data_IF_657178318538
#
_entry.id   IF_657178318538
#
_cell.length_a   1.000
_cell.length_b   1.000
_cell.length_c   1.000
_cell.angle_alpha   90.00
_cell.angle_beta   90.00
_cell.angle_gamma   90.00
#
_symmetry.space_group_name_H-M   'P 1'
#
loop_
_entity.id
_entity.type
_entity.pdbx_description
1 polymer ?
#
# COMPACT_ATOMS: atom_id res chain seq x y z
N UNK A 1 30.16 28.90 -7.12
CA UNK A 1 29.03 29.00 -6.43
C UNK A 1 28.25 27.73 -6.29
N UNK A 2 27.81 27.06 -5.07
CA UNK A 2 27.11 25.53 -5.06
C UNK A 2 25.58 26.22 -4.75
N UNK A 3 25.41 26.47 -5.67
CA UNK A 3 23.96 26.08 -5.73
C UNK A 3 23.23 25.25 -4.46
N UNK A 4 22.29 26.23 -3.37
CA UNK A 4 21.79 25.51 -2.79
C UNK A 4 20.79 24.25 -3.52
N UNK A 5 20.52 23.03 -2.42
CA UNK A 5 19.78 21.61 -3.40
C UNK A 5 18.46 22.66 -3.06
N UNK A 6 17.68 21.96 -4.44
CA UNK A 6 16.31 22.16 -4.57
C UNK A 6 15.74 21.53 -3.53
N UNK A 7 14.75 22.29 -2.61
CA UNK A 7 13.64 21.90 -1.01
C UNK A 7 12.41 20.97 -1.49
N UNK A 8 12.29 19.80 -1.26
CA UNK A 8 11.18 18.73 -0.84
C UNK A 8 10.38 18.70 0.47
N UNK A 9 9.19 19.18 0.33
CA UNK A 9 8.42 18.84 1.34
C UNK A 9 7.42 18.06 1.26
N UNK A 10 7.44 16.71 1.77
CA UNK A 10 6.84 15.34 1.61
C UNK A 10 5.62 14.88 3.00
N UNK A 11 3.97 15.44 3.06
CA UNK A 11 3.22 15.26 3.58
C UNK A 11 2.91 14.00 3.72
N UNK A 12 2.99 13.17 5.04
CA UNK A 12 3.04 11.62 5.28
C UNK A 12 4.12 10.88 5.24
N UNK A 13 4.22 10.69 6.44
CA UNK A 13 5.85 9.30 6.67
C UNK A 13 4.86 7.73 6.05
N UNK A 14 3.93 7.45 5.51
CA UNK A 14 3.60 6.14 4.71
C UNK A 14 4.96 5.87 4.27
N UNK A 15 4.72 4.07 3.41
CA UNK A 15 5.18 3.91 2.52
C UNK A 15 5.94 4.93 1.23
N UNK A 16 5.01 5.25 0.83
CA UNK A 16 4.59 6.05 -0.16
C UNK A 16 5.24 7.52 -0.18
N UNK A 17 5.18 8.17 0.93
CA UNK A 17 6.17 8.96 1.12
C UNK A 17 7.44 9.02 1.49
N UNK A 18 8.13 8.21 1.89
CA UNK A 18 9.00 7.78 2.77
C UNK A 18 10.27 7.13 1.07
N UNK A 19 9.08 6.25 0.91
CA UNK A 19 9.92 5.93 -0.74
C UNK A 19 10.16 7.17 -1.76
N UNK A 20 9.20 8.16 -1.70
CA UNK A 20 9.66 9.40 -2.72
C UNK A 20 10.13 10.28 -1.82
N UNK A 21 10.64 10.28 -0.69
CA UNK A 21 11.58 11.24 0.10
C UNK A 21 13.12 10.77 -0.17
N UNK A 22 13.23 9.60 0.12
CA UNK A 22 14.20 8.51 -0.65
C UNK A 22 14.68 8.68 -1.94
N UNK A 23 13.71 8.71 -2.73
CA UNK A 23 13.63 8.85 -4.61
C UNK A 23 14.21 10.04 -4.84
N UNK A 24 13.64 11.06 -4.45
CA UNK A 24 14.24 12.79 -4.69
C UNK A 24 15.55 13.16 -3.73
N UNK A 25 16.05 12.99 -2.46
CA UNK A 25 16.80 12.21 -2.13
C UNK A 25 18.78 12.14 -2.70
N UNK A 26 18.51 10.78 -3.33
CA UNK A 26 18.95 10.57 -4.18
C UNK A 26 19.32 11.18 -5.04
N UNK A 27 18.49 12.00 -5.46
CA UNK A 27 18.66 12.37 -6.92
C UNK A 27 19.02 13.89 -6.35
N UNK A 28 19.41 13.98 -4.89
CA UNK A 28 20.04 15.45 -4.48
C UNK A 28 18.89 16.55 -4.36
N UNK A 29 18.19 16.15 -4.35
CA UNK A 29 17.00 17.35 -3.41
C UNK A 29 16.95 17.14 -1.80
N UNK A 30 17.19 18.59 -1.01
CA UNK A 30 16.98 18.36 0.23
C UNK A 30 15.39 18.59 0.66
N UNK A 31 15.19 17.16 1.06
CA UNK A 31 13.67 16.58 1.56
C UNK A 31 13.68 16.59 3.23
N UNK A 32 12.18 16.98 3.70
CA UNK A 32 11.83 17.09 5.02
C UNK A 32 10.16 16.02 4.78
N UNK A 33 10.42 15.31 5.47
CA UNK A 33 8.96 14.43 5.41
C UNK A 33 8.37 14.96 6.78
N UNK A 34 7.24 15.29 6.96
CA UNK A 34 6.01 15.47 7.69
C UNK A 34 5.00 14.33 8.13
N UNK A 35 5.67 13.94 9.20
CA UNK A 35 4.52 12.59 10.04
C UNK A 35 3.38 13.13 10.91
N UNK A 36 2.11 13.28 10.76
CA UNK A 36 1.46 13.59 12.29
C UNK A 36 1.27 12.42 13.59
N UNK A 37 1.68 11.23 13.02
CA UNK A 37 2.03 10.45 14.33
C UNK A 37 3.03 10.76 14.92
N UNK A 38 3.00 10.48 16.49
CA UNK A 38 4.62 10.85 17.08
C UNK A 38 5.53 9.38 16.47
N UNK A 39 5.20 8.38 16.23
CA UNK A 39 6.05 7.52 15.38
C UNK A 39 5.18 6.73 14.45
N UNK A 40 6.68 6.36 13.51
CA UNK A 40 6.33 5.34 12.01
C UNK A 40 5.92 3.89 12.92
N UNK A 41 5.66 3.90 14.10
CA UNK A 41 5.23 2.35 14.87
C UNK A 41 4.16 1.97 13.44
N UNK A 42 4.65 1.00 13.21
CA UNK A 42 3.39 0.37 12.18
C UNK A 42 2.60 -0.46 13.43
N UNK A 43 1.04 -0.12 12.71
CA UNK A 43 0.19 -0.82 13.56
C UNK A 43 0.16 -2.27 12.76
N UNK A 44 0.22 -3.07 13.48
CA UNK A 44 0.40 -4.72 12.60
C UNK A 44 -0.02 -5.19 11.49
N UNK A 45 0.35 -5.06 10.38
CA UNK A 45 0.12 -5.80 9.09
C UNK A 45 1.44 -6.52 8.61
N UNK A 46 1.26 -6.99 7.78
CA UNK A 46 1.85 -7.24 6.61
C UNK A 46 1.76 -6.34 5.03
N UNK A 47 2.36 -6.44 4.76
CA UNK A 47 2.53 -5.87 2.98
C UNK A 47 3.03 -6.85 1.82
N UNK A 48 1.98 -7.54 0.70
CA UNK A 48 2.68 -8.04 -0.15
C UNK A 48 2.82 -7.43 -1.29
N UNK A 49 4.47 -7.66 -1.56
CA UNK A 49 5.23 -6.76 -2.79
C UNK A 49 5.55 -7.75 -3.72
N UNK A 50 4.67 -7.42 -5.07
CA UNK A 50 4.60 -7.77 -6.62
C UNK A 50 6.43 -7.46 -7.44
N UNK A 51 6.51 -8.16 -8.08
CA UNK A 51 7.96 -7.72 -9.03
C UNK A 51 8.03 -6.10 -9.39
N UNK A 52 7.40 -5.45 -9.37
CA UNK A 52 7.16 -4.30 -9.96
C UNK A 52 7.46 -3.23 -8.87
N UNK A 53 6.99 -3.83 -8.05
CA UNK A 53 7.33 -2.78 -6.51
C UNK A 53 8.87 -3.26 -6.08
N UNK A 54 9.37 -4.16 -6.32
CA UNK A 54 10.56 -5.02 -6.01
C UNK A 54 11.39 -4.10 -7.21
N UNK A 55 11.51 -4.12 -8.50
CA UNK A 55 11.89 -3.19 -9.80
C UNK A 55 12.15 -1.86 -9.14
N UNK A 56 11.05 -1.24 -8.06
CA UNK A 56 11.10 0.26 -7.56
C UNK A 56 12.00 0.17 -6.67
N UNK A 57 11.96 -0.97 -5.47
CA UNK A 57 13.14 -0.91 -4.64
C UNK A 57 14.54 -0.65 -5.14
N UNK A 58 14.67 -1.46 -5.94
CA UNK A 58 15.92 -1.56 -6.61
C UNK A 58 16.83 -0.68 -7.15
N UNK A 59 15.95 0.07 -7.66
CA UNK A 59 15.97 1.62 -7.77
C UNK A 59 16.62 2.56 -6.87
N UNK A 60 15.89 1.79 -5.33
CA UNK A 60 15.83 2.66 -4.17
C UNK A 60 17.23 2.22 -3.59
N UNK A 61 17.78 1.35 -4.11
CA UNK A 61 19.48 0.47 -3.41
C UNK A 61 18.61 -0.74 -2.26
N UNK A 62 17.53 -1.18 -1.82
CA UNK A 62 16.90 -1.94 -1.02
C UNK A 62 16.19 -2.90 -1.62
N UNK A 63 16.06 -3.36 -2.30
CA UNK A 63 15.35 -4.79 -3.41
C UNK A 63 15.75 -5.94 -3.08
N UNK A 64 17.34 -6.10 -2.93
CA UNK A 64 17.92 -7.26 -2.37
C UNK A 64 17.58 -7.43 -1.08
N UNK A 65 18.43 -6.68 0.03
CA UNK A 65 17.75 -6.66 1.14
C UNK A 65 16.25 -6.79 1.41
N UNK A 66 14.88 -6.49 0.58
CA UNK A 66 13.89 -6.76 0.66
C UNK A 66 13.08 -8.24 0.62
N UNK A 67 13.82 -8.39 -0.22
CA UNK A 67 14.15 -10.03 -1.09
C UNK A 67 14.46 -11.30 0.13
N UNK A 68 15.41 -10.58 0.27
CA UNK A 68 16.23 -11.58 1.70
C UNK A 68 15.55 -11.73 2.91
N UNK A 69 14.78 -10.34 3.50
CA UNK A 69 13.85 -10.06 4.61
C UNK A 69 12.32 -10.77 4.22
N UNK A 70 12.02 -11.02 3.47
CA UNK A 70 10.38 -11.39 3.49
C UNK A 70 10.04 -13.14 3.03
N UNK A 71 9.26 -13.22 3.26
CA UNK A 71 8.88 -15.05 2.94
C UNK A 71 8.63 -14.82 1.58
N UNK A 72 8.98 -16.20 0.99
CA UNK A 72 8.57 -16.48 -0.65
C UNK A 72 7.11 -16.85 -0.30
N UNK A 73 6.40 -16.52 -0.94
CA UNK A 73 5.20 -17.10 -1.32
C UNK A 73 5.26 -18.40 -2.31
N UNK A 74 5.29 -19.66 -1.22
CA UNK A 74 5.64 -20.58 -2.11
C UNK A 74 4.04 -21.06 -2.75
N UNK A 75 3.92 -22.53 -2.53
CA UNK A 75 2.63 -22.50 -3.70
C UNK A 75 1.26 -22.40 -3.02
N UNK A 76 0.20 -21.79 -3.44
CA UNK A 76 -0.49 -20.89 -2.65
C UNK A 76 -1.63 -20.92 -3.59
N UNK A 77 -2.99 -20.62 -3.33
CA UNK A 77 -4.05 -20.40 -4.33
C UNK A 77 -5.67 -19.86 -3.32
N UNK A 78 -6.91 -20.41 -3.86
CA UNK A 78 -7.92 -20.16 -3.68
C UNK A 78 -8.31 -21.40 -2.91
N UNK A 79 -9.30 -21.25 -1.70
CA UNK A 79 -9.68 -22.54 -1.06
C UNK A 79 -11.51 -21.86 -0.58
N UNK A 80 -12.36 -22.94 -0.82
CA UNK A 80 -13.56 -22.43 -0.42
C UNK A 80 -13.67 -23.02 1.56
N UNK A 81 -14.71 -22.45 2.16
CA UNK A 81 -14.81 -22.50 3.30
C UNK A 81 -14.44 -23.77 3.79
N UNK A 82 -15.16 -24.55 3.25
CA UNK A 82 -14.76 -26.27 3.96
C UNK A 82 -13.15 -26.57 3.27
N UNK A 83 -12.39 -25.89 2.84
CA UNK A 83 -11.15 -26.27 2.42
C UNK A 83 -10.82 -27.00 1.01
N UNK A 84 -12.23 -27.16 0.42
CA UNK A 84 -11.69 -27.55 -1.33
C UNK A 84 -11.11 -26.55 -1.72
N UNK A 85 -9.90 -26.56 -2.62
CA UNK A 85 -9.57 -25.43 -3.85
C UNK A 85 -9.86 -25.18 -4.62
N UNK A 86 -10.20 -24.10 -5.10
CA UNK A 86 -10.42 -23.69 -6.35
C UNK A 86 -9.92 -22.95 -7.59
N UNK A 87 -8.28 -22.74 -7.06
CA UNK A 87 -7.56 -22.67 -8.09
C UNK A 87 -5.96 -22.94 -6.87
N UNK A 88 -4.57 -23.31 -7.78
CA UNK A 88 -3.53 -23.07 -6.80
C UNK A 88 -2.68 -22.32 -8.04
N UNK A 89 -1.79 -21.81 -7.62
CA UNK A 89 -0.85 -21.11 -8.07
C UNK A 89 0.52 -21.25 -8.08
N UNK A 90 1.65 -21.57 -8.53
CA UNK A 90 3.23 -21.83 -8.53
C UNK A 90 3.63 -20.88 -8.22
N UNK A 91 4.48 -20.58 -7.21
CA UNK A 91 5.59 -19.13 -6.59
C UNK A 91 6.29 -19.53 -8.13
N UNK A 92 6.86 -20.49 -8.63
CA UNK A 92 8.02 -20.86 -9.69
C UNK A 92 7.20 -20.26 -11.05
N UNK A 93 6.34 -20.79 -11.60
CA UNK A 93 5.58 -20.27 -12.61
C UNK A 93 5.04 -18.74 -12.16
N UNK A 94 4.95 -18.21 -10.94
CA UNK A 94 4.63 -16.71 -10.97
C UNK A 94 5.90 -15.67 -11.27
N UNK A 95 7.30 -16.37 -10.07
CA UNK A 95 8.28 -15.92 -10.67
C UNK A 95 8.75 -15.80 -11.94
N UNK A 96 8.46 -16.80 -12.69
CA UNK A 96 9.09 -17.16 -14.33
C UNK A 96 8.49 -16.38 -15.14
N UNK A 97 7.33 -16.33 -14.92
CA UNK A 97 6.50 -15.12 -15.73
C UNK A 97 6.90 -13.59 -15.57
N UNK A 98 6.92 -12.92 -14.25
CA UNK A 98 7.18 -11.81 -14.29
C UNK A 98 8.77 -10.89 -13.70
N UNK A 99 9.86 -12.20 -13.80
CA UNK A 99 10.76 -12.32 -13.56
C UNK A 99 11.25 -11.37 -12.36
N UNK A 100 10.64 -12.60 -11.15
CA UNK A 100 10.54 -12.27 -9.99
C UNK A 100 9.71 -12.65 -8.72
N UNK A 101 10.03 -12.99 -7.76
CA UNK A 101 8.84 -13.51 -6.63
C UNK A 101 7.80 -12.32 -5.96
N UNK A 102 6.63 -13.25 -5.59
CA UNK A 102 6.04 -12.74 -5.01
C UNK A 102 6.36 -12.46 -3.40
N UNK A 103 6.44 -11.55 -2.61
CA UNK A 103 7.12 -11.72 -1.52
C UNK A 103 6.19 -10.85 -0.38
N UNK A 104 6.09 -11.47 0.92
CA UNK A 104 5.08 -10.84 1.93
C UNK A 104 6.37 -10.77 3.23
N UNK A 105 6.12 -9.48 3.82
CA UNK A 105 6.88 -8.94 4.69
C UNK A 105 6.55 -8.09 5.57
N UNK A 106 6.27 -7.20 7.52
CA UNK A 106 5.74 -6.94 8.10
C UNK A 106 6.09 -5.38 7.33
N UNK A 107 4.40 -4.70 7.28
CA UNK A 107 4.83 -3.50 6.79
C UNK A 107 5.72 -2.38 8.10
N UNK A 108 5.64 -2.70 9.38
CA UNK A 108 7.25 -2.39 10.01
C UNK A 108 8.55 -2.05 9.40
N UNK A 109 8.53 -3.40 8.83
CA UNK A 109 10.21 -3.31 7.81
C UNK A 109 10.40 -2.97 6.80
N UNK A 110 9.43 -2.52 6.36
CA UNK A 110 9.67 -1.86 4.80
C UNK A 110 9.69 -0.69 5.07
N UNK A 111 9.15 -0.14 5.80
CA UNK A 111 8.50 1.68 6.75
C UNK A 111 9.98 1.89 7.65
N UNK A 112 10.48 0.94 8.22
CA UNK A 112 11.56 1.12 8.44
C UNK A 112 12.74 1.59 7.25
N UNK A 113 13.22 0.06 6.95
CA UNK A 113 13.86 0.58 5.74
C UNK A 113 14.16 1.69 4.80
N UNK A 114 12.82 1.90 4.69
CA UNK A 114 12.45 2.99 3.43
C UNK A 114 13.11 4.75 4.75
N UNK A 115 12.60 4.75 5.52
CA UNK A 115 13.09 5.82 6.82
C UNK A 115 14.50 5.39 6.85
N UNK A 116 15.33 4.39 7.21
CA UNK A 116 17.15 4.61 6.89
C UNK A 116 17.39 4.75 5.84
N UNK A 117 17.02 5.41 4.64
CA UNK A 117 17.45 5.98 3.50
C UNK A 117 17.68 7.35 3.83
N UNK A 118 16.91 7.74 4.80
CA UNK A 118 17.02 9.80 4.60
C UNK A 118 17.87 10.02 5.36
N UNK A 119 18.37 11.19 5.03
CA UNK A 119 19.54 12.13 5.57
C UNK A 119 19.11 11.98 6.94
N UNK A 120 19.61 12.27 8.52
CA UNK A 120 19.67 12.33 9.28
C UNK A 120 18.56 13.87 9.40
N UNK A 121 17.36 14.14 9.88
CA UNK A 121 16.70 15.14 10.79
C UNK A 121 15.70 15.48 9.31
N UNK A 122 15.69 14.72 8.00
CA UNK A 122 14.69 14.73 7.69
C UNK A 122 13.36 14.58 7.46
N UNK A 123 13.31 13.36 8.87
CA UNK A 123 11.64 12.97 9.39
C UNK A 123 11.56 13.32 10.27
N UNK A 124 10.43 14.33 10.69
CA UNK A 124 9.76 14.70 11.86
C UNK A 124 8.43 14.47 11.87
N UNK A 125 8.49 13.50 12.84
CA UNK A 125 7.16 13.06 13.48
C UNK A 125 6.35 14.02 14.31
N UNK A 126 5.29 13.68 14.44
CA UNK A 126 4.47 14.27 15.51
C UNK A 126 4.23 15.96 14.87
N UNK A 127 3.87 16.00 13.73
CA UNK A 127 4.14 17.33 12.87
C UNK A 127 2.61 17.19 11.36
N UNK A 128 1.86 17.69 12.19
CA UNK A 128 0.50 18.05 11.17
C UNK A 128 0.67 18.97 10.30
N UNK A 129 1.11 19.16 9.46
CA UNK A 129 1.59 19.90 7.56
C UNK A 129 -0.03 19.69 7.21
N UNK A 130 -0.53 21.27 6.48
CA UNK A 130 -1.26 21.33 5.76
C UNK A 130 -1.06 22.38 4.43
N UNK A 131 -1.16 21.99 3.29
CA UNK A 131 -0.76 22.94 2.01
C UNK A 131 -1.33 24.06 2.21
N UNK A 132 -0.49 25.38 2.41
CA UNK A 132 -1.42 26.57 2.61
C UNK A 132 -1.19 27.50 1.37
N UNK A 133 -0.19 27.22 0.09
CA UNK A 133 -0.40 27.29 -1.11
C UNK A 133 0.62 26.07 -2.26
N UNK A 134 -0.44 25.81 -3.54
CA UNK A 134 0.43 24.88 -4.21
C UNK A 134 1.25 25.49 -4.89
N UNK A 135 1.57 26.79 -4.85
CA UNK A 135 3.33 27.55 -5.30
C UNK A 135 2.58 27.33 -7.14
N UNK A 136 3.53 28.05 -7.53
CA UNK A 136 3.59 28.00 -9.64
C UNK A 136 4.74 28.01 -9.82
N UNK A 137 5.03 28.16 -11.63
CA UNK A 137 6.23 28.53 -12.15
C UNK A 137 6.93 29.57 -11.38
N UNK A 138 6.43 30.48 -10.39
CA UNK A 138 7.42 31.71 -10.45
C UNK A 138 7.75 31.59 -9.05
N UNK A 139 6.56 31.07 -8.50
CA UNK A 139 6.42 30.75 -6.41
C UNK A 139 6.40 29.44 -6.42
N UNK A 140 7.58 29.39 -5.10
CA UNK A 140 7.67 28.40 -4.20
C UNK A 140 5.95 27.66 -3.96
N UNK A 141 5.78 26.59 -3.75
CA UNK A 141 5.07 26.00 -3.08
C UNK A 141 5.13 26.60 -1.27
N UNK A 142 3.84 26.42 -0.66
CA UNK A 142 3.93 27.10 0.98
C UNK A 142 3.26 25.45 1.59
N UNK A 143 3.68 25.24 2.78
CA UNK A 143 3.22 24.40 3.51
C UNK A 143 3.11 24.85 5.26
N UNK A 144 1.88 25.34 5.59
CA UNK A 144 2.10 25.41 7.35
C UNK A 144 2.00 23.92 8.40
N UNK A 145 2.87 24.01 8.95
CA UNK A 145 3.35 22.68 9.94
C UNK A 145 2.96 23.52 11.49
N UNK A 146 2.37 22.74 12.23
CA UNK A 146 2.38 22.87 13.29
C UNK A 146 2.17 21.19 14.00
N UNK A 147 3.59 21.74 15.05
CA UNK A 147 4.16 20.31 16.03
C UNK A 147 3.30 20.27 17.12
N UNK A 148 2.84 19.04 17.62
CA UNK A 148 2.07 18.74 18.46
C UNK A 148 2.72 19.01 19.92
N UNK A 149 1.55 19.42 20.74
CA UNK A 149 2.45 19.93 21.90
C UNK A 149 2.81 18.91 22.93
N UNK A 150 4.12 18.64 23.16
CA UNK A 150 4.12 18.17 24.34
C UNK A 150 3.06 17.20 25.29
N UNK A 151 3.08 16.04 25.89
CA UNK A 151 2.17 15.62 26.49
C UNK A 151 2.74 16.39 28.05
N UNK A 152 1.06 17.55 28.60
CA UNK A 152 1.30 17.45 29.75
C UNK A 152 1.75 19.28 29.79
N UNK A 153 1.63 20.03 28.49
CA UNK A 153 2.09 21.34 28.19
C UNK A 153 0.45 22.02 28.27
N UNK A 154 0.41 23.15 29.12
CA UNK A 154 -1.11 23.85 29.18
C UNK A 154 -1.22 24.08 27.53
N UNK A 155 -2.48 24.45 27.15
CA UNK A 155 -2.68 25.19 25.61
C UNK A 155 -1.95 25.99 25.23
N UNK A 156 -1.22 26.35 25.42
CA UNK A 156 -0.40 27.92 25.01
C UNK A 156 -0.36 26.97 23.47
N UNK A 157 -0.30 28.22 22.52
CA UNK A 157 0.07 28.27 21.13
C UNK A 157 0.97 27.69 20.64
N UNK A 158 0.84 26.22 19.98
CA UNK A 158 2.09 25.98 19.09
C UNK A 158 2.19 26.54 18.28
N UNK A 159 3.65 27.44 17.44
CA UNK A 159 3.57 28.14 16.89
C UNK A 159 3.64 27.41 15.57
N UNK A 160 2.65 28.36 14.47
CA UNK A 160 3.03 27.44 13.15
C UNK A 160 4.21 28.25 12.75
N UNK A 161 4.94 26.80 11.81
CA UNK A 161 5.97 27.14 10.82
C UNK A 161 5.86 27.08 9.57
N UNK A 162 5.60 28.19 8.88
CA UNK A 162 5.96 28.29 7.45
C UNK A 162 6.97 27.33 6.78
N UNK A 163 6.85 26.62 5.88
CA UNK A 163 7.84 25.90 4.77
C UNK A 163 7.72 26.03 3.80
N UNK A 164 8.47 26.79 2.75
CA UNK A 164 8.78 26.67 1.34
C UNK A 164 9.64 25.73 0.39
N UNK A 165 8.51 25.58 -0.71
CA UNK A 165 9.70 24.39 -1.09
C UNK A 165 9.08 24.48 -3.07
N UNK A 166 10.47 23.69 -3.72
CA UNK A 166 10.21 23.84 -4.70
C UNK A 166 9.13 22.68 -5.50
N UNK A 167 9.06 21.73 -4.42
CA UNK A 167 8.61 20.86 -4.62
C UNK A 167 7.68 20.40 -3.35
N UNK A 168 6.04 20.07 -3.26
CA UNK A 168 5.38 19.49 -1.88
C UNK A 168 4.84 18.12 -2.71
N UNK A 169 4.98 17.21 -2.09
CA UNK A 169 4.22 16.15 -2.37
C UNK A 169 3.31 15.85 -1.81
N UNK A 170 1.79 15.44 -1.65
CA UNK A 170 0.84 14.97 -0.76
C UNK A 170 0.92 13.42 -0.86
N UNK A 171 1.64 12.68 0.15
CA UNK A 171 1.62 11.28 0.37
C UNK A 171 0.76 10.60 1.91
N UNK A 172 -0.38 11.55 1.89
CA UNK A 172 -1.07 11.77 3.14
C UNK A 172 -2.74 11.08 3.26
N UNK A 173 -2.13 10.04 2.21
CA UNK A 173 -3.41 8.78 2.28
C UNK A 173 -5.07 8.57 1.59
N UNK A 174 -5.41 8.03 1.97
CA UNK A 174 -7.05 7.99 1.18
C UNK A 174 -7.73 9.26 1.75
N UNK A 175 -7.87 9.40 2.85
CA UNK A 175 -8.47 10.72 3.19
C UNK A 175 -7.31 11.90 3.03
N UNK A 176 -7.10 11.95 2.01
CA UNK A 176 -5.72 13.01 1.83
C UNK A 176 -6.43 14.73 1.96
N UNK A 177 -5.89 15.43 2.73
CA UNK A 177 -6.01 17.49 3.00
C UNK A 177 -5.36 17.87 1.83
N UNK A 178 -4.40 17.50 0.78
CA UNK A 178 -3.51 17.83 -0.14
C UNK A 178 -4.30 17.68 -0.94
N UNK A 179 -5.39 16.51 -1.45
CA UNK A 179 -5.95 16.45 -2.24
C UNK A 179 -7.09 17.67 -2.22
N UNK A 180 -7.81 17.38 -0.95
CA UNK A 180 -8.76 18.21 -1.07
C UNK A 180 -8.68 19.78 -1.56
N UNK A 181 -7.60 20.12 -1.13
CA UNK A 181 -6.67 21.50 -1.14
C UNK A 181 -6.55 21.85 -2.53
N UNK A 182 -6.27 20.62 -3.29
CA UNK A 182 -5.78 21.01 -4.99
C UNK A 182 -7.35 20.43 -5.52
N UNK A 183 -7.67 19.74 -5.31
CA UNK A 183 -8.87 19.74 -6.25
C UNK A 183 -10.53 19.92 -5.44
N UNK A 184 -10.96 20.99 -5.01
CA UNK A 184 -12.10 20.95 -3.49
C UNK A 184 -13.32 20.64 -4.78
N UNK A 185 -13.48 20.15 -5.99
CA UNK A 185 -14.78 19.64 -6.53
C UNK A 185 -14.49 18.30 -6.37
N UNK A 186 -13.57 17.83 -6.40
CA UNK A 186 -13.43 16.03 -6.23
C UNK A 186 -14.00 15.40 -5.21
N UNK A 187 -15.43 14.66 -5.65
CA UNK A 187 -16.12 13.73 -4.03
C UNK A 187 -14.85 13.21 -3.45
N UNK A 188 -14.05 13.18 -3.44
CA UNK A 188 -13.14 11.73 -2.59
C UNK A 188 -13.02 10.66 -2.31
N UNK A 189 -12.61 10.01 -1.23
CA UNK A 189 -12.81 8.72 -1.13
C UNK A 189 -14.29 8.29 -0.49
N UNK A 190 -14.73 6.83 -0.92
CA UNK A 190 -16.07 6.68 -0.74
C UNK A 190 -15.66 5.11 0.09
N UNK A 191 -16.52 4.92 0.99
CA UNK A 191 -16.71 3.38 1.27
C UNK A 191 -17.02 2.35 -0.26
N UNK A 192 -16.48 1.36 0.34
CA UNK A 192 -15.68 0.42 -0.76
C UNK A 192 -17.42 -0.89 -0.79
N UNK A 193 -17.65 -0.76 0.50
CA UNK A 193 -18.95 -1.57 0.74
C UNK A 193 -18.57 -3.07 1.86
N UNK A 194 -17.47 -2.79 2.30
CA UNK A 194 -16.77 -4.26 3.10
C UNK A 194 -15.70 -3.46 3.61
N UNK A 195 -15.41 -4.15 4.94
CA UNK A 195 -14.67 -3.96 6.25
C UNK A 195 -13.66 -5.17 6.34
N UNK A 196 -12.35 -4.91 6.48
CA UNK A 196 -11.01 -5.49 6.78
C UNK A 196 -10.66 -5.39 8.06
N UNK A 197 -10.49 -6.59 8.56
CA UNK A 197 -9.67 -7.12 9.73
C UNK A 197 -8.51 -7.74 9.86
N UNK A 198 -7.27 -6.97 10.34
CA UNK A 198 -5.56 -7.78 9.77
C UNK A 198 -5.25 -7.97 11.16
N UNK A 199 -4.56 -9.24 11.42
CA UNK A 199 -3.70 -9.17 12.00
C UNK A 199 -2.22 -10.31 12.28
N UNK A 200 -1.32 -9.48 12.30
CA UNK A 200 -0.16 -9.90 12.59
C UNK A 200 0.44 -11.42 14.06
N UNK A 201 0.33 -12.05 14.01
CA UNK A 201 0.53 -12.45 14.99
C UNK A 201 1.81 -13.75 15.34
N UNK A 202 2.36 -14.15 16.46
CA UNK A 202 3.09 -15.24 16.67
C UNK A 202 2.24 -16.34 15.91
N UNK A 203 2.69 -17.72 15.66
CA UNK A 203 2.05 -18.81 15.30
C UNK A 203 3.39 -19.88 14.93
N UNK A 204 3.91 -20.01 16.24
CA UNK A 204 5.38 -20.96 15.84
C UNK A 204 5.30 -22.72 15.36
N UNK A 205 6.41 -23.16 14.34
CA UNK A 205 5.22 -24.59 14.00
C UNK A 205 4.12 -24.33 13.01
N UNK A 206 3.57 -23.26 12.66
CA UNK A 206 2.30 -22.97 11.41
C UNK A 206 3.37 -23.36 9.79
N UNK A 207 2.70 -24.74 9.57
CA UNK A 207 3.26 -25.76 8.04
C UNK A 207 1.62 -25.21 7.24
N UNK A 208 1.82 -24.35 6.39
CA UNK A 208 0.99 -23.98 6.01
C UNK A 208 1.10 -23.51 4.55
N UNK A 209 0.71 -23.68 3.37
CA UNK A 209 0.64 -22.80 2.21
C UNK A 209 0.03 -21.56 2.18
N UNK A 210 0.30 -20.64 1.81
CA UNK A 210 -0.51 -19.24 1.56
C UNK A 210 -1.53 -19.13 0.87
N UNK A 211 -2.78 -18.99 1.16
CA UNK A 211 -4.09 -19.09 0.51
C UNK A 211 -4.94 -17.70 0.94
N UNK A 212 -5.67 -17.90 -0.05
CA UNK A 212 -7.15 -17.07 0.52
C UNK A 212 -8.54 -18.56 0.42
N UNK A 213 -9.33 -18.00 1.04
CA UNK A 213 -10.55 -18.49 1.36
C UNK A 213 -11.54 -17.81 0.86
N UNK A 214 -12.31 -18.14 0.00
CA UNK A 214 -13.33 -16.77 -0.90
C UNK A 214 -14.83 -17.99 -0.28
N UNK A 215 -15.55 -17.11 0.83
CA UNK A 215 -17.44 -17.40 1.07
C UNK A 215 -18.57 -16.86 0.36
N UNK A 216 -18.86 -16.64 1.01
CA UNK A 216 -20.53 -15.51 0.23
C UNK A 216 -20.26 -14.42 1.02
N UNK A 217 -19.50 -13.46 0.24
CA UNK A 217 -19.39 -11.55 1.16
C UNK A 217 -18.59 -11.78 1.98
N UNK A 218 -17.69 -12.67 1.87
CA UNK A 218 -16.42 -13.12 2.62
C UNK A 218 -15.18 -13.68 2.90
N UNK A 219 -14.03 -13.23 3.22
CA UNK A 219 -12.52 -13.22 2.35
C UNK A 219 -12.04 -13.61 3.68
N UNK A 220 -11.17 -14.72 4.02
CA UNK A 220 -10.19 -15.11 4.46
C UNK A 220 -8.62 -15.42 3.88
N UNK A 221 -7.56 -14.59 4.39
CA UNK A 221 -6.10 -14.87 3.89
C UNK A 221 -5.37 -15.70 4.96
N UNK A 222 -4.57 -16.74 5.20
CA UNK A 222 -3.56 -16.79 5.81
C UNK A 222 -1.91 -17.07 5.35
N UNK A 223 -0.72 -16.35 5.73
CA UNK A 223 0.41 -15.99 5.29
C UNK A 223 1.57 -15.95 6.05
N UNK A 224 2.14 -17.29 5.92
CA UNK A 224 3.29 -17.40 6.70
C UNK A 224 4.38 -16.26 6.80
N UNK A 225 5.00 -15.54 7.75
CA UNK A 225 6.02 -14.87 7.45
C UNK A 225 7.55 -15.96 7.79
N UNK A 226 8.80 -14.73 7.08
CA UNK A 226 10.10 -15.70 7.41
C UNK A 226 10.44 -15.56 8.91
N UNK A 227 9.76 -14.69 9.34
CA UNK A 227 10.00 -14.27 11.40
C UNK A 227 9.10 -15.03 11.92
N UNK A 228 8.60 -16.62 11.61
CA UNK A 228 7.80 -17.21 12.33
C UNK A 228 6.26 -16.69 12.44
N UNK A 229 6.24 -15.55 12.13
CA UNK A 229 4.47 -14.93 12.74
C UNK A 229 3.88 -15.32 11.44
N UNK A 230 2.35 -14.87 11.64
CA UNK A 230 1.21 -15.28 10.49
C UNK A 230 0.69 -13.94 10.26
N UNK A 231 0.29 -13.52 8.86
CA UNK A 231 -0.27 -12.30 8.75
C UNK A 231 -1.04 -13.06 8.14
N UNK A 232 -2.52 -12.49 8.80
CA UNK A 232 -4.03 -13.07 8.44
C UNK A 232 -4.72 -11.59 8.11
N UNK A 233 -5.72 -11.88 7.57
CA UNK A 233 -6.48 -11.09 7.08
C UNK A 233 -7.98 -11.21 6.47
N UNK A 234 -8.74 -10.75 7.58
CA UNK A 234 -10.25 -10.90 6.92
C UNK A 234 -11.30 -9.63 6.13
N UNK A 235 -11.85 -9.99 5.00
CA UNK A 235 -13.19 -9.15 5.05
C UNK A 235 -14.18 -9.54 4.71
N UNK A 236 -14.66 -8.54 4.93
CA UNK A 236 -16.72 -8.72 5.22
C UNK A 236 -17.58 -7.68 4.56
N UNK A 237 -18.74 -7.97 3.80
CA UNK A 237 -19.25 -6.91 3.40
C UNK A 237 -20.36 -6.76 4.44
N UNK A 238 -20.42 -5.30 5.07
CA UNK A 238 -20.82 -4.65 6.21
C UNK A 238 -21.19 -3.53 6.03
N UNK A 239 -22.04 -2.61 6.89
CA UNK A 239 -22.19 -1.25 6.85
C UNK A 239 -21.22 -0.74 7.57
N UNK A 240 -21.24 0.56 6.73
CA UNK A 240 -19.49 1.64 6.95
C UNK A 240 -19.97 2.04 8.78
N UNK A 241 -18.67 1.87 9.57
CA UNK A 241 -18.66 2.35 11.06
C UNK A 241 -18.88 1.35 11.84
N UNK A 242 -19.85 0.19 11.01
CA UNK A 242 -20.22 -1.13 12.08
C UNK A 242 -19.06 -1.70 13.11
N UNK A 243 -19.27 -1.80 14.11
CA UNK A 243 -18.13 -2.76 15.25
C UNK A 243 -18.83 -3.30 15.97
N UNK A 244 -18.49 -4.84 16.56
CA UNK A 244 -18.42 -5.34 16.99
C UNK A 244 -19.15 -5.22 18.47
N UNK A 245 -20.44 -5.70 19.30
CA UNK A 245 -20.35 -5.25 20.17
C UNK A 245 -19.74 -5.68 21.85
N UNK A 246 -19.27 -6.48 21.38
CA UNK A 246 -18.10 -7.18 22.41
C UNK A 246 -16.55 -6.91 22.03
N UNK A 247 -15.97 -7.32 21.33
CA UNK A 247 -14.46 -7.43 20.49
C UNK A 247 -14.25 -7.57 18.98
N UNK A 248 -13.63 -7.18 18.23
CA UNK A 248 -13.35 -7.40 16.78
C UNK A 248 -13.34 -9.46 16.79
N UNK A 249 -12.31 -9.55 17.67
CA UNK A 249 -11.84 -10.63 17.45
C UNK A 249 -13.21 -12.08 17.51
N UNK A 250 -14.03 -11.25 18.86
CA UNK A 250 -15.41 -12.39 18.86
C UNK A 250 -15.97 -12.40 17.84
N UNK A 251 -16.04 -10.76 16.78
CA UNK A 251 -17.11 -10.94 15.70
C UNK A 251 -15.98 -12.16 14.30
N UNK A 252 -14.82 -11.63 14.46
CA UNK A 252 -13.99 -12.93 13.61
C UNK A 252 -14.56 -14.65 13.48
N UNK A 253 -14.38 -14.60 14.96
CA UNK A 253 -14.58 -15.64 15.73
C UNK A 253 -16.40 -16.22 14.88
N UNK A 254 -17.50 -15.68 15.32
CA UNK A 254 -18.66 -15.66 14.78
C UNK A 254 -18.64 -15.70 13.04
N UNK A 255 -18.08 -15.25 12.57
CA UNK A 255 -17.82 -14.67 10.89
C UNK A 255 -17.16 -16.04 10.58
N UNK A 256 -15.92 -16.85 10.94
CA UNK A 256 -14.84 -17.72 10.34
C UNK A 256 -14.21 -18.35 11.07
N UNK A 257 -15.22 -18.80 12.92
CA UNK A 257 -14.55 -20.14 13.36
C UNK A 257 -14.59 -21.54 12.58
N UNK A 258 -15.74 -21.18 11.76
CA UNK A 258 -16.23 -22.79 11.64
C UNK A 258 -15.46 -22.79 9.97
N UNK A 259 -14.76 -22.35 9.45
CA UNK A 259 -13.69 -22.43 8.50
C UNK A 259 -12.77 -23.61 8.65
N UNK A 260 -12.45 -23.89 7.38
CA UNK A 260 -11.24 -25.19 7.21
C UNK A 260 -10.13 -24.68 8.16
N UNK A 261 -9.04 -25.66 8.26
CA UNK A 261 -7.65 -25.45 9.43
C UNK A 261 -6.90 -24.42 7.83
N UNK A 262 -5.65 -23.31 8.51
CA UNK A 262 -5.85 -23.05 9.88
C UNK A 262 -6.75 -21.99 10.55
N UNK A 263 -8.12 -21.43 9.95
CA UNK A 263 -8.33 -20.40 10.35
C UNK A 263 -8.97 -20.56 12.29
N UNK A 264 -9.18 -21.76 12.66
CA UNK A 264 -9.86 -22.26 13.89
C UNK A 264 -8.23 -21.37 14.31
N UNK A 265 -7.14 -22.09 14.28
CA UNK A 265 -5.76 -21.64 15.10
C UNK A 265 -5.47 -20.39 14.78
N UNK A 266 -5.41 -19.82 13.59
CA UNK A 266 -5.17 -18.34 13.92
C UNK A 266 -6.01 -17.48 14.67
N UNK A 267 -7.73 -17.53 15.00
CA UNK A 267 -8.16 -17.08 15.50
C UNK A 267 -8.22 -17.46 17.00
N UNK A 268 -7.76 -18.96 17.70
CA UNK A 268 -7.64 -19.23 18.85
C UNK A 268 -5.79 -18.61 19.34
N UNK A 269 -4.80 -18.04 18.75
CA UNK A 269 -3.80 -17.48 18.78
C UNK A 269 -4.16 -15.73 18.70
N UNK A 270 -5.04 -15.08 18.48
CA UNK A 270 -5.15 -14.01 17.74
C UNK A 270 -5.74 -13.10 19.50
N UNK A 271 -5.11 -12.41 19.86
CA UNK A 271 -5.74 -11.17 20.96
C UNK A 271 -6.65 -10.41 20.30
N UNK A 272 -7.66 -9.81 21.21
CA UNK A 272 -8.43 -8.66 21.04
C UNK A 272 -8.06 -7.13 20.30
N UNK A 273 -6.59 -6.96 21.30
CA UNK A 273 -5.53 -5.93 20.66
C UNK A 273 -4.93 -6.33 19.59
N UNK A 274 -4.60 -7.46 18.83
CA UNK A 274 -3.88 -7.57 17.67
C UNK A 274 -4.75 -7.47 16.62
N UNK A 275 -6.07 -7.21 16.70
CA UNK A 275 -6.88 -7.15 15.62
C UNK A 275 -6.87 -5.58 15.03
N UNK A 276 -7.04 -5.47 13.83
CA UNK A 276 -7.39 -3.96 13.22
C UNK A 276 -7.76 -3.99 12.05
N UNK A 277 -8.79 -3.51 12.82
CA UNK A 277 -10.12 -3.13 11.98
C UNK A 277 -10.12 -1.79 11.10
N UNK A 278 -10.64 -1.87 9.96
CA UNK A 278 -10.88 -1.01 8.62
C UNK A 278 -11.49 -0.85 7.54
N UNK A 279 -12.61 0.07 7.70
CA UNK A 279 -13.13 0.17 6.52
C UNK A 279 -12.71 0.52 4.94
N UNK A 280 -12.72 -0.27 4.17
CA UNK A 280 -11.96 0.05 2.90
C UNK A 280 -13.02 1.24 1.90
N UNK A 281 -11.80 2.21 1.65
CA UNK A 281 -12.40 3.31 1.27
C UNK A 281 -11.07 3.41 -0.18
N UNK A 282 -11.40 4.26 -1.26
CA UNK A 282 -10.94 3.80 -2.67
C UNK A 282 -12.15 4.90 -3.44
N UNK A 283 -11.13 5.64 -4.10
CA UNK A 283 -11.51 6.65 -5.29
C UNK A 283 -12.55 6.60 -6.08
N UNK A 284 -13.41 6.48 -6.04
CA UNK A 284 -14.93 6.31 -7.18
C UNK A 284 -14.35 6.84 -8.71
N UNK A 285 -14.00 7.75 -8.42
CA UNK A 285 -13.67 8.53 -9.29
C UNK A 285 -11.94 9.00 -9.59
N UNK A 286 -11.43 9.08 -10.54
CA UNK A 286 -9.96 9.63 -11.02
C UNK A 286 -9.78 10.78 -10.81
N UNK A 287 -8.41 11.24 -10.55
CA UNK A 287 -8.44 12.90 -10.43
C UNK A 287 -8.06 13.15 -12.07
N UNK A 288 -8.22 14.84 -11.97
CA UNK A 288 -8.12 15.70 -13.34
C UNK A 288 -6.57 15.30 -13.77
N UNK A 289 -5.70 15.39 -12.40
CA UNK A 289 -4.41 15.07 -12.83
C UNK A 289 -3.73 14.83 -11.16
N UNK A 290 -2.33 14.63 -11.37
CA UNK A 290 -1.95 14.12 -10.08
C UNK A 290 -1.24 15.48 -9.91
N UNK A 291 -1.11 16.51 -10.45
CA UNK A 291 -0.48 17.61 -9.54
C UNK A 291 -1.32 19.25 -9.84
N UNK A 292 -0.90 20.29 -9.14
CA UNK A 292 -1.56 21.51 -9.33
C UNK A 292 -0.33 22.41 -8.59
N UNK A 293 -0.01 23.32 -9.74
CA UNK A 293 1.52 24.13 -9.48
C UNK A 293 2.65 23.49 -9.09
N UNK A 294 3.47 23.53 -8.15
CA UNK A 294 4.66 22.85 -7.32
C UNK A 294 4.04 21.68 -6.87
N UNK A 295 2.79 21.79 -6.55
CA UNK A 295 2.09 19.94 -5.52
C UNK A 295 1.95 18.88 -6.74
N UNK A 296 2.46 17.63 -5.73
CA UNK A 296 1.74 16.51 -6.67
C UNK A 296 0.98 15.81 -5.34
N UNK A 297 0.61 14.80 -5.61
CA UNK A 297 0.03 13.93 -5.16
C UNK A 297 0.63 12.51 -5.77
N UNK A 298 0.61 11.33 -4.59
CA UNK A 298 1.01 9.96 -5.14
C UNK A 298 0.68 9.09 -3.88
N UNK A 299 0.77 7.53 -4.24
CA UNK A 299 -0.25 6.21 -3.60
C UNK A 299 -1.92 6.86 -3.46
N UNK A 300 -1.98 6.36 -2.34
CA UNK A 300 -3.93 6.93 -1.97
C UNK A 300 -4.05 8.11 -1.82
N UNK A 301 -3.18 9.34 -1.64
CA UNK A 301 -3.51 9.91 -1.69
C UNK A 301 -3.95 10.76 -3.15
N UNK A 302 -3.48 10.07 -4.28
CA UNK A 302 -3.90 10.18 -6.07
C UNK A 302 -4.53 9.16 -6.75
N UNK A 303 -4.24 7.78 -5.67
CA UNK A 303 -4.91 6.53 -6.33
C UNK A 303 -5.84 5.39 -5.25
N UNK A 304 -6.28 5.94 -4.16
CA UNK A 304 -6.84 4.87 -3.06
C UNK A 304 -7.70 3.65 -4.30
N UNK A 305 -7.37 2.76 -3.74
CA UNK A 305 -8.05 1.19 -4.11
C UNK A 305 -8.26 0.54 -3.46
N UNK A 306 -9.41 -0.43 -3.23
CA UNK A 306 -9.61 -1.94 -2.30
C UNK A 306 -8.44 -2.65 -2.62
N UNK A 307 -7.80 -3.28 -1.76
CA UNK A 307 -6.85 -3.85 -0.98
C UNK A 307 -6.40 -6.00 -2.14
N UNK A 308 -7.57 -5.85 -3.12
CA UNK A 308 -7.73 -6.67 -3.68
C UNK A 308 -6.87 -7.51 -4.52
N UNK A 309 -6.02 -6.60 -5.35
CA UNK A 309 -5.34 -6.81 -6.14
C UNK A 309 -4.08 -6.72 -5.22
N UNK A 310 -3.56 -6.41 -4.21
CA UNK A 310 -2.14 -6.30 -3.19
C UNK A 310 -1.68 -5.03 -3.66
N UNK A 311 -2.21 -4.01 -4.62
CA UNK A 311 -1.24 -3.24 -5.35
C UNK A 311 -0.97 -1.43 -4.65
N UNK A 312 -1.93 -1.35 -3.95
CA UNK A 312 -1.82 0.09 -3.13
C UNK A 312 -0.24 0.52 -2.71
N UNK A 313 0.07 -0.38 -2.51
CA UNK A 313 1.42 0.12 -1.67
C UNK A 313 2.46 -0.22 -2.76
N UNK A 314 2.03 -1.21 -3.79
CA UNK A 314 3.24 -1.43 -4.89
C UNK A 314 3.25 -0.16 -5.55
N UNK A 315 1.89 0.43 -5.77
CA UNK A 315 1.64 1.32 -6.85
C UNK A 315 2.31 2.80 -6.33
N UNK A 316 2.31 3.06 -4.61
CA UNK A 316 2.84 4.28 -4.32
C UNK A 316 4.66 3.75 -4.15
N UNK A 317 5.35 2.90 -4.03
CA UNK A 317 6.39 2.74 -4.55
C UNK A 317 6.88 3.03 -5.93
N UNK A 318 6.00 2.44 -6.70
CA UNK A 318 6.10 3.01 -8.10
C UNK A 318 6.49 4.22 -8.12
N UNK A 319 5.25 4.88 -7.61
CA UNK A 319 5.04 6.36 -7.92
C UNK A 319 6.41 7.54 -7.13
N UNK A 320 6.63 6.58 -6.59
CA UNK A 320 8.22 7.66 -5.72
C UNK A 320 9.18 7.77 -6.53
N UNK A 321 9.55 6.55 -7.34
CA UNK A 321 10.42 6.24 -8.26
C UNK A 321 10.29 7.29 -9.55
N UNK A 322 9.11 6.83 -9.88
CA UNK A 322 8.64 7.94 -11.48
C UNK A 322 8.61 9.52 -11.06
N UNK A 323 8.21 9.79 -9.78
CA UNK A 323 7.89 11.82 -8.95
C UNK A 323 9.74 11.60 -9.19
N UNK A 324 10.82 11.22 -8.76
CA UNK A 324 11.82 11.38 -8.77
C UNK A 324 12.52 11.66 -10.00
N UNK A 325 11.99 10.86 -11.08
CA UNK A 325 12.36 11.11 -12.30
C UNK A 325 12.25 12.33 -13.10
N UNK A 326 10.65 12.63 -12.70
CA UNK A 326 9.90 13.94 -13.28
C UNK A 326 9.78 15.20 -12.29
N UNK A 327 10.75 15.17 -11.11
CA UNK A 327 10.32 16.38 -10.00
C UNK A 327 10.44 17.74 -10.46
N UNK A 328 11.05 17.94 -11.76
CA UNK A 328 10.85 18.86 -12.30
C UNK A 328 10.18 18.82 -14.02
N UNK A 329 9.41 17.97 -13.78
CA UNK A 329 8.29 18.14 -15.16
C UNK A 329 6.97 17.11 -14.39
N UNK A 330 6.27 18.01 -13.43
CA UNK A 330 4.72 17.19 -12.74
C UNK A 330 3.79 17.02 -13.99
N UNK A 331 3.69 17.77 -15.10
CA UNK A 331 2.62 16.83 -16.19
C UNK A 331 3.63 15.65 -16.63
N UNK A 332 4.40 15.36 -17.02
CA UNK A 332 4.98 13.74 -17.52
C UNK A 332 4.66 13.07 -16.30
N UNK A 333 4.90 13.49 -14.78
CA UNK A 333 4.76 12.60 -13.92
C UNK A 333 3.11 12.03 -14.14
N UNK A 334 2.06 13.50 -13.97
CA UNK A 334 0.95 12.94 -14.27
C UNK A 334 0.45 12.14 -15.78
N UNK A 335 1.16 12.38 -16.39
CA UNK A 335 1.10 11.38 -17.87
C UNK A 335 1.50 9.76 -17.92
N UNK A 336 2.33 9.79 -17.19
CA UNK A 336 2.68 8.51 -16.98
C UNK A 336 1.68 7.87 -15.78
N UNK A 337 1.71 8.01 -14.58
CA UNK A 337 1.05 7.57 -13.54
C UNK A 337 -0.66 7.33 -13.67
N UNK A 338 -1.17 8.73 -14.53
CA UNK A 338 -2.32 8.71 -13.97
C UNK A 338 -3.42 7.67 -14.90
N UNK A 339 -3.09 7.07 -16.07
CA UNK A 339 -3.85 6.08 -17.24
C UNK A 339 -3.77 4.79 -16.16
N UNK A 340 -1.90 4.35 -15.79
CA UNK A 340 -1.66 3.23 -14.94
C UNK A 340 -2.67 2.85 -13.79
N UNK A 341 -2.70 3.53 -13.15
CA UNK A 341 -3.14 3.89 -11.57
C UNK A 341 -4.80 3.40 -11.82
N UNK A 342 -5.09 4.67 -12.52
CA UNK A 342 -6.71 4.10 -12.95
C UNK A 342 -7.28 2.93 -13.45
N UNK A 343 -6.31 2.34 -14.34
CA UNK A 343 -6.83 1.28 -14.81
C UNK A 343 -6.88 -0.17 -13.75
N UNK A 344 -5.49 0.10 -12.99
CA UNK A 344 -5.47 -1.03 -11.46
C UNK A 344 -6.45 -0.51 -10.71
N UNK A 345 -6.70 0.60 -10.34
CA UNK A 345 -7.82 0.95 -9.60
C UNK A 345 -9.03 0.41 -9.91
N UNK A 346 -9.66 0.70 -10.95
CA UNK A 346 -10.94 0.10 -11.70
C UNK A 346 -10.94 -1.62 -11.81
N UNK A 347 -9.70 -2.20 -11.85
CA UNK A 347 -9.34 -3.50 -12.11
C UNK A 347 -9.36 -4.07 -10.61
N UNK A 348 -9.40 -3.28 -9.48
CA UNK A 348 -9.18 -3.80 -8.40
C UNK A 348 -10.43 -3.30 -7.56
N UNK A 349 -11.49 -2.55 -8.17
CA UNK A 349 -13.07 -2.27 -7.74
C UNK A 349 -13.35 -3.74 -8.75
N UNK A 350 -13.50 -4.18 -9.71
CA UNK A 350 -13.88 -5.27 -10.33
C UNK A 350 -13.90 -6.57 -9.73
N UNK A 351 -12.56 -6.96 -9.41
CA UNK A 351 -12.12 -7.79 -8.72
C UNK A 351 -12.96 -7.87 -6.71
N UNK A 352 -12.73 -6.63 -6.36
CA UNK A 352 -13.45 -6.71 -4.86
C UNK A 352 -15.17 -7.20 -5.18
N UNK A 353 -15.96 -6.55 -6.16
CA UNK A 353 -17.13 -6.97 -6.90
C UNK A 353 -17.03 -8.28 -6.73
N UNK A 354 -16.43 -9.35 -7.19
CA UNK A 354 -16.75 -10.45 -7.72
C UNK A 354 -16.41 -11.55 -6.76
N UNK A 355 -15.45 -10.78 -5.49
CA UNK A 355 -14.71 -11.77 -4.26
C UNK A 355 -15.73 -11.28 -3.27
N UNK A 356 -16.34 -10.54 -3.29
CA UNK A 356 -17.33 -9.95 -2.20
C UNK A 356 -18.38 -10.57 -2.58
N UNK A 357 -18.52 -11.11 -3.46
CA UNK A 357 -20.40 -11.39 -4.09
C UNK A 357 -20.95 -12.10 -3.00
N UNK A 358 -21.91 -12.11 -2.30
CA UNK A 358 -23.08 -12.64 -1.33
C UNK A 358 -23.59 -13.97 -2.05
N UNK A 359 -24.52 -13.70 -2.77
CA UNK A 359 -25.58 -14.57 -3.36
C UNK A 359 -25.06 -15.90 -4.05
N UNK A 360 -25.89 -16.85 -3.58
CA UNK A 360 -25.21 -18.04 -3.82
C UNK A 360 -25.20 -18.77 -4.67
N UNK A 361 -26.13 -18.22 -5.70
CA UNK A 361 -26.00 -18.88 -7.34
C UNK A 361 -25.16 -17.83 -7.78
N UNK A 362 -24.83 -16.64 -7.72
CA UNK A 362 -23.36 -16.04 -7.93
C UNK A 362 -22.24 -16.86 -7.70
N UNK A 363 -22.09 -16.98 -6.54
CA UNK A 363 -20.93 -17.74 -5.49
C UNK A 363 -20.33 -18.95 -6.42
N UNK A 364 -21.74 -20.16 -6.47
CA UNK A 364 -21.42 -21.25 -6.85
C UNK A 364 -21.22 -21.32 -8.46
N UNK A 365 -21.42 -20.27 -9.08
CA UNK A 365 -20.91 -20.12 -10.76
C UNK A 365 -19.25 -19.78 -10.40
N UNK A 366 -18.82 -18.20 -9.74
CA UNK A 366 -18.06 -18.07 -9.52
C UNK A 366 -16.75 -18.98 -9.58
N UNK A 367 -17.35 -19.79 -8.31
CA UNK A 367 -16.70 -21.36 -7.63
C UNK A 367 -16.20 -22.10 -8.96
N UNK A 368 -17.19 -22.29 -9.56
CA UNK A 368 -17.47 -23.32 -10.94
C UNK A 368 -16.06 -22.84 -11.71
N UNK A 369 -16.89 -21.72 -12.37
CA UNK A 369 -15.58 -20.79 -13.12
C UNK A 369 -14.09 -20.56 -12.55
N UNK A 370 -13.74 -20.34 -11.28
CA UNK A 370 -12.36 -20.83 -11.38
C UNK A 370 -11.56 -22.16 -11.21
N UNK A 371 -12.45 -22.82 -10.72
CA UNK A 371 -12.40 -24.39 -10.67
C UNK A 371 -11.64 -24.80 -12.42
N UNK A 372 -12.65 -24.42 -13.57
CA UNK A 372 -12.71 -24.59 -14.43
C UNK A 372 -11.15 -23.86 -14.89
N UNK A 373 -10.90 -22.18 -14.83
CA UNK A 373 -10.10 -21.76 -15.10
C UNK A 373 -8.69 -22.59 -14.50
N UNK A 374 -8.70 -22.97 -13.52
CA UNK A 374 -7.15 -23.68 -12.88
C UNK A 374 -7.00 -24.61 -13.41
N UNK A 375 -8.09 -25.55 -14.09
CA UNK A 375 -8.13 -26.96 -14.34
C UNK A 375 -6.70 -26.70 -15.63
N UNK A 376 -7.13 -25.89 -16.20
CA UNK A 376 -6.14 -25.09 -17.68
C UNK A 376 -4.74 -24.73 -17.46
N UNK A 377 -4.16 -24.40 -15.82
CA UNK A 377 -2.92 -24.46 -15.55
C UNK A 377 -3.00 -23.53 -14.93
N UNK A 378 -2.12 -22.70 -14.52
CA UNK A 378 -1.55 -21.18 -13.70
C UNK A 378 -1.42 -20.09 -14.36
N UNK A 379 -0.73 -20.04 -16.26
CA UNK A 379 -0.76 -19.38 -17.15
C UNK A 379 -1.92 -18.12 -17.20
N UNK A 380 -3.46 -18.37 -17.21
CA UNK A 380 -4.76 -18.11 -17.85
C UNK A 380 -4.51 -16.86 -16.28
N UNK A 381 -4.53 -17.61 -15.04
CA UNK A 381 -4.46 -16.77 -13.66
C UNK A 381 -3.60 -15.64 -14.08
N UNK A 382 -2.56 -15.97 -14.08
CA UNK A 382 -1.57 -15.14 -13.92
C UNK A 382 -0.92 -14.28 -15.19
N UNK A 383 -1.93 -13.88 -16.18
CA UNK A 383 -2.18 -13.15 -17.45
C UNK A 383 -3.02 -12.14 -16.91
N UNK A 384 -3.72 -11.95 -15.93
CA UNK A 384 -4.24 -10.78 -14.93
C UNK A 384 -3.45 -10.22 -14.46
N UNK A 385 -2.20 -10.49 -14.26
CA UNK A 385 -1.50 -9.33 -13.86
C UNK A 385 -0.14 -8.98 -14.99
N UNK A 386 -0.53 -9.34 -15.80
CA UNK A 386 0.93 -9.20 -16.97
C UNK A 386 1.13 -7.47 -16.90
N UNK A 387 -0.11 -6.75 -17.42
CA UNK A 387 0.16 -5.18 -17.71
C UNK A 387 1.01 -4.20 -16.33
N UNK A 388 0.69 -4.94 -14.91
CA UNK A 388 0.70 -4.76 -13.49
C UNK A 388 2.13 -5.51 -13.25
N UNK A 389 2.71 -6.70 -12.79
CA UNK A 389 3.72 -7.32 -12.68
C UNK A 389 4.85 -6.98 -13.47
N UNK A 390 4.77 -6.40 -14.61
CA UNK A 390 5.61 -6.25 -15.71
C UNK A 390 6.20 -4.52 -15.85
N UNK A 391 5.74 -3.93 -15.06
CA UNK A 391 6.39 -2.84 -15.17
C UNK A 391 7.66 -2.24 -14.56
N UNK A 392 8.51 -1.75 -15.50
CA UNK A 392 9.99 -1.26 -15.00
C UNK A 392 9.87 -0.23 -15.13
N UNK A 393 10.86 0.58 -14.23
CA UNK A 393 11.23 1.90 -13.72
C UNK A 393 11.76 2.46 -15.37
N UNK A 394 11.44 4.14 -15.32
CA UNK A 394 12.27 4.85 -16.34
C UNK A 394 13.86 4.77 -17.27
N UNK A 395 14.71 4.23 -15.84
CA UNK A 395 15.71 4.04 -16.02
C UNK A 395 16.38 2.89 -16.59
N UNK A 396 15.23 1.75 -16.85
CA UNK A 396 16.04 0.57 -16.80
C UNK A 396 16.94 0.73 -18.20
N UNK A 397 16.95 1.65 -19.06
CA UNK A 397 17.61 1.80 -20.46
C UNK A 397 19.00 2.89 -20.24
N UNK A 398 19.88 2.43 -19.49
CA UNK A 398 21.09 3.19 -19.89
C UNK A 398 21.82 3.77 -18.60
N UNK A 399 22.26 3.02 -17.38
CA UNK A 399 23.60 3.09 -16.68
C UNK A 399 23.41 1.68 -15.62
N UNK A 400 24.63 0.93 -16.35
CA UNK A 400 25.31 -0.11 -15.49
C UNK A 400 26.04 1.35 -14.47
N UNK A 401 26.29 0.38 -12.70
CA UNK A 401 26.91 1.35 -12.36
C UNK A 401 28.76 1.32 -12.91
N UNK A 402 28.94 2.49 -12.93
CA UNK A 402 30.56 2.83 -12.93
C UNK A 402 31.28 2.21 -11.66
N UNK A 403 31.69 0.93 -11.50
CA UNK A 403 32.52 1.19 -10.62
C UNK A 403 32.80 -0.24 -9.93
N UNK A 404 33.16 -1.35 -11.22
CA UNK A 404 34.28 -2.66 -10.11
C UNK A 404 35.42 -2.66 -11.89
N UNK A 405 36.07 -2.18 -11.75
CA UNK A 405 37.46 -2.51 -12.02
C UNK A 405 38.41 -2.46 -11.02
#
# INVERSE_FOLDING_TARGET
>A
MTTQPARAVVIGGGIGGLAAAAALHQRGWAVTVLERAPSLEPVGAAISLAPNALRALDVLGIGDEIRDLAAWQGDGGLRTPGGRWLSRSSAEAAAARFGGPLVLLSRATLVGRLAALLPPGALRTAATATLADPGDRTRPARVTVTAAAPAGTARGAVGAEELEAELVVGADGVHSRVRRALFPGHPGAVYAGFTTWRMLIPLPGAEFASHETWGRGRIWGTHPLKDGRVYAYAAATVPAGAHAPDDERAELLRRYGDWHHPVPAVLAATRPEDVLRHDVHHLAQPLPAYHLGRTVLLGDAAHAMPPTLGQGGNQAVEDAVVLAHHATDLPAYTADRLPRTTAIARKAVRVARLNMAGGRAVTAVRNAVLTALSATGPALFLRGFDGIANWRPPYASGRQPAGQR
#
